data_IF_848370610190
#
_entry.id   IF_848370610190
#
_cell.length_a   1.000
_cell.length_b   1.000
_cell.length_c   1.000
_cell.angle_alpha   90.00
_cell.angle_beta   90.00
_cell.angle_gamma   90.00
#
_symmetry.space_group_name_H-M   'P 1'
#
loop_
_entity.id
_entity.type
_entity.pdbx_description
1 polymer ?
#
# COMPACT_ATOMS: atom_id res chain seq x y z
N UNK A 1 17.51 -21.60 0.85
CA UNK A 1 17.25 -22.25 2.22
C UNK A 1 16.27 -22.94 1.62
N UNK A 2 16.22 -24.08 2.21
CA UNK A 2 15.17 -25.33 1.80
C UNK A 2 13.87 -24.55 2.73
N UNK A 3 12.97 -24.61 1.57
CA UNK A 3 11.19 -24.07 2.24
C UNK A 3 10.45 -25.71 2.47
N UNK A 4 10.54 -25.25 4.00
CA UNK A 4 9.36 -26.53 4.18
C UNK A 4 7.64 -26.96 3.76
N UNK A 5 7.59 -27.54 2.90
CA UNK A 5 6.14 -27.56 2.75
C UNK A 5 5.23 -28.48 3.67
N UNK A 6 4.37 -28.03 4.27
CA UNK A 6 3.29 -28.69 5.01
C UNK A 6 2.18 -28.19 4.66
N UNK A 7 1.46 -29.27 3.81
CA UNK A 7 0.08 -28.50 3.50
C UNK A 7 -1.21 -29.17 4.27
N UNK A 8 -2.30 -28.20 4.33
CA UNK A 8 -3.79 -28.62 5.12
C UNK A 8 -4.09 -30.01 4.57
N UNK A 9 -4.74 -30.72 5.36
CA UNK A 9 -5.66 -31.41 5.51
C UNK A 9 -6.90 -31.36 5.13
N UNK A 10 -7.48 -30.01 5.32
CA UNK A 10 -8.96 -29.42 5.36
C UNK A 10 -9.04 -27.94 4.83
N UNK A 11 -8.95 -27.97 3.34
CA UNK A 11 -9.02 -27.26 2.96
C UNK A 11 -10.52 -25.87 3.20
N UNK A 12 -10.19 -24.94 3.04
CA UNK A 12 -11.51 -23.90 3.38
C UNK A 12 -12.29 -24.02 2.58
N UNK A 13 -13.86 -23.55 2.61
CA UNK A 13 -14.16 -22.94 1.46
C UNK A 13 -14.21 -22.27 1.41
N UNK A 14 -14.09 -21.93 -0.18
CA UNK A 14 -14.15 -20.34 -0.50
C UNK A 14 -15.39 -19.28 -0.41
N UNK A 15 -15.31 -18.07 -0.27
CA UNK A 15 -16.06 -16.95 -0.52
C UNK A 15 -16.63 -16.37 -1.59
N UNK A 16 -17.71 -16.41 -1.61
CA UNK A 16 -18.24 -15.74 -2.78
C UNK A 16 -17.71 -14.05 -3.32
N UNK A 17 -17.17 -14.72 -4.62
CA UNK A 17 -16.33 -13.76 -5.42
C UNK A 17 -16.79 -12.16 -5.31
N UNK A 18 -18.46 -12.61 -5.41
CA UNK A 18 -19.11 -10.86 -5.31
C UNK A 18 -19.33 -9.96 -3.79
N UNK A 19 -18.75 -10.82 -2.80
CA UNK A 19 -19.35 -10.36 -1.64
C UNK A 19 -17.73 -10.30 -0.73
N UNK A 20 -16.31 -10.52 -1.50
CA UNK A 20 -14.97 -10.25 -0.92
C UNK A 20 -14.65 -9.32 0.73
N UNK A 21 -15.02 -7.89 -0.11
CA UNK A 21 -14.57 -6.96 0.86
C UNK A 21 -13.24 -7.08 0.42
N UNK A 22 -12.36 -6.31 1.93
CA UNK A 22 -10.71 -6.13 1.72
C UNK A 22 -10.44 -7.36 3.16
N UNK A 23 -9.55 -8.03 3.19
CA UNK A 23 -8.65 -8.28 4.57
C UNK A 23 -9.95 -9.40 5.26
N UNK A 24 -10.67 -10.21 4.63
CA UNK A 24 -11.77 -10.58 6.32
C UNK A 24 -11.50 -11.47 5.48
N UNK A 25 -10.97 -12.61 4.35
CA UNK A 25 -10.74 -13.71 3.98
C UNK A 25 -9.21 -14.16 3.90
N UNK A 26 -8.55 -15.37 4.68
CA UNK A 26 -7.44 -15.53 4.74
C UNK A 26 -7.81 -16.89 3.77
N UNK A 27 -6.43 -17.28 3.18
CA UNK A 27 -6.11 -18.69 2.11
C UNK A 27 -5.97 -19.53 2.97
N UNK A 28 -5.82 -21.08 2.66
CA UNK A 28 -5.46 -22.37 3.41
C UNK A 28 -3.71 -22.17 3.92
N UNK A 29 -3.40 -21.87 3.16
CA UNK A 29 -1.73 -21.78 4.10
C UNK A 29 -1.20 -20.23 4.31
N UNK A 30 0.15 -20.18 5.00
CA UNK A 30 0.85 -18.33 5.10
C UNK A 30 2.55 -19.31 5.27
N UNK A 31 3.38 -18.67 4.54
CA UNK A 31 4.29 -18.74 4.75
C UNK A 31 5.26 -17.92 6.03
N UNK A 32 6.06 -18.63 6.56
CA UNK A 32 6.76 -17.88 8.24
C UNK A 32 8.46 -18.74 8.06
N UNK A 33 9.32 -17.58 8.36
CA UNK A 33 10.36 -17.67 8.64
C UNK A 33 11.08 -17.14 9.57
N UNK A 34 11.78 -17.51 10.30
CA UNK A 34 12.49 -17.27 11.74
C UNK A 34 13.87 -16.84 11.70
N UNK A 35 13.81 -15.66 12.62
CA UNK A 35 15.05 -14.85 12.84
C UNK A 35 15.46 -14.59 13.94
N UNK A 36 17.08 -15.31 14.21
CA UNK A 36 18.17 -15.27 15.52
C UNK A 36 19.35 -14.41 15.09
N UNK A 37 19.95 -13.57 16.09
CA UNK A 37 20.80 -13.22 16.15
C UNK A 37 22.11 -14.77 15.91
N UNK A 38 21.97 -15.26 16.21
CA UNK A 38 23.14 -16.23 16.44
C UNK A 38 22.63 -17.29 14.88
N UNK A 39 21.64 -17.53 14.51
CA UNK A 39 21.63 -18.60 13.56
C UNK A 39 21.12 -17.21 11.79
N UNK A 40 20.86 -16.40 12.01
CA UNK A 40 20.21 -15.28 11.27
C UNK A 40 18.96 -16.10 10.38
N UNK A 41 18.52 -15.76 8.99
CA UNK A 41 17.23 -16.52 9.32
C UNK A 41 17.58 -18.11 9.02
N UNK A 42 16.33 -18.38 9.45
CA UNK A 42 16.30 -19.90 9.39
C UNK A 42 14.43 -20.67 9.52
N UNK A 43 14.75 -21.79 9.37
CA UNK A 43 13.10 -22.49 9.23
C UNK A 43 12.32 -21.58 8.75
N UNK A 44 12.70 -21.77 7.33
CA UNK A 44 11.13 -21.32 6.30
C UNK A 44 10.62 -22.57 6.01
N UNK A 45 9.32 -22.59 6.10
CA UNK A 45 8.39 -23.31 6.00
C UNK A 45 6.94 -22.34 5.16
N UNK A 46 6.32 -23.33 4.87
CA UNK A 46 4.90 -22.82 4.27
C UNK A 46 3.57 -24.20 5.19
N UNK A 47 2.96 -23.35 5.96
CA UNK A 47 2.20 -24.34 6.73
C UNK A 47 0.77 -23.94 6.77
N UNK A 48 -0.51 -24.43 6.90
CA UNK A 48 -1.88 -24.28 7.28
C UNK A 48 -1.97 -23.02 7.86
N UNK A 49 -2.44 -22.08 7.81
CA UNK A 49 -3.05 -20.87 8.11
C UNK A 49 -3.62 -21.20 9.76
N UNK A 50 -3.14 -20.20 10.72
CA UNK A 50 -3.20 -20.48 12.03
C UNK A 50 -3.04 -19.21 12.87
N UNK A 51 -3.61 -19.29 13.98
CA UNK A 51 -3.31 -18.31 14.80
C UNK A 51 -1.53 -17.86 15.25
N UNK A 52 -0.98 -17.27 15.35
CA UNK A 52 0.24 -17.27 16.07
C UNK A 52 0.42 -17.51 17.62
N UNK A 53 1.35 -17.61 18.27
CA UNK A 53 1.10 -17.82 19.68
C UNK A 53 2.53 -16.57 20.01
N UNK A 54 2.24 -15.73 20.51
CA UNK A 54 3.77 -15.12 21.00
C UNK A 54 3.66 -14.51 21.95
N UNK A 55 4.53 -14.62 23.19
CA UNK A 55 5.52 -14.04 24.64
C UNK A 55 4.31 -12.86 24.89
N UNK A 56 3.65 -13.04 26.02
CA UNK A 56 3.11 -11.49 26.33
C UNK A 56 3.79 -10.65 26.01
N UNK A 57 5.01 -10.36 27.04
CA UNK A 57 5.98 -9.26 26.48
C UNK A 57 7.05 -9.29 25.13
N UNK A 58 6.32 -10.21 24.00
CA UNK A 58 6.63 -9.99 22.80
C UNK A 58 7.22 -8.07 22.33
N UNK A 59 8.50 -7.89 21.80
CA UNK A 59 8.75 -6.55 21.54
C UNK A 59 7.83 -6.16 20.78
N UNK A 60 7.11 -6.22 19.59
CA UNK A 60 5.95 -5.73 18.85
C UNK A 60 4.61 -5.24 19.36
N UNK A 61 4.12 -5.89 20.73
CA UNK A 61 3.05 -5.76 21.03
C UNK A 61 3.27 -4.30 21.85
N UNK A 62 4.25 -3.67 22.43
CA UNK A 62 5.36 -2.90 23.44
C UNK A 62 6.03 -1.76 22.80
N UNK A 63 6.31 -2.20 21.58
CA UNK A 63 7.52 -0.76 21.12
C UNK A 63 7.08 -0.69 19.21
N UNK A 64 6.11 -1.43 19.06
CA UNK A 64 5.82 -1.27 17.35
C UNK A 64 6.74 -1.75 16.69
N UNK A 65 8.01 -2.67 17.16
CA UNK A 65 9.17 -3.31 16.01
C UNK A 65 8.39 -3.73 14.44
N UNK A 66 8.11 -2.99 14.19
CA UNK A 66 7.37 -4.74 12.85
C UNK A 66 7.11 -3.00 11.80
N UNK A 67 7.27 -3.84 10.72
CA UNK A 67 6.95 -3.17 9.09
C UNK A 67 6.44 -4.54 8.30
N UNK A 68 5.63 -3.83 7.13
CA UNK A 68 4.82 -4.71 6.13
C UNK A 68 4.76 -3.95 5.07
N UNK A 69 4.39 -4.68 4.14
CA UNK A 69 3.90 -4.67 2.59
C UNK A 69 2.60 -4.65 2.14
N UNK A 70 2.41 -4.27 0.68
CA UNK A 70 1.12 -4.96 -0.02
C UNK A 70 1.50 -4.67 -0.97
N UNK A 71 1.15 -5.63 -2.00
CA UNK A 71 1.02 -6.29 -3.20
C UNK A 71 -0.05 -7.13 -3.21
N UNK A 72 -0.35 -7.18 -4.86
CA UNK A 72 -1.33 -8.15 -5.66
C UNK A 72 -1.09 -9.10 -5.98
N UNK A 73 -1.91 -10.06 -6.56
CA UNK A 73 -1.59 -11.32 -7.59
C UNK A 73 -2.69 -11.21 -8.42
N UNK A 74 -3.06 -11.06 -9.85
CA UNK A 74 -3.95 -10.75 -10.50
C UNK A 74 -4.09 -11.78 -11.64
N UNK A 75 -5.31 -12.18 -12.02
CA UNK A 75 -5.50 -13.60 -12.60
C UNK A 75 -5.93 -12.97 -13.94
N UNK A 76 -5.27 -13.51 -14.73
CA UNK A 76 -5.18 -12.45 -16.70
C UNK A 76 -6.53 -13.53 -16.93
N UNK A 77 -7.19 -12.97 -18.31
CA UNK A 77 -8.24 -13.46 -18.80
C UNK A 77 -7.94 -14.77 -19.43
N UNK A 78 -6.54 -15.26 -19.71
CA UNK A 78 -6.06 -16.70 -19.69
C UNK A 78 -5.91 -17.82 -18.55
N UNK A 79 -6.04 -16.75 -17.73
CA UNK A 79 -5.85 -17.98 -16.61
C UNK A 79 -4.72 -17.66 -15.66
N UNK A 80 -3.76 -16.71 -16.25
CA UNK A 80 -2.79 -16.81 -15.77
C UNK A 80 -2.33 -16.15 -14.35
N UNK A 81 -1.86 -16.25 -13.83
CA UNK A 81 -1.23 -15.59 -12.30
C UNK A 81 0.23 -14.77 -12.24
N UNK A 82 -0.22 -13.22 -12.02
CA UNK A 82 1.27 -12.45 -11.84
C UNK A 82 0.75 -11.74 -10.91
N UNK A 83 2.23 -10.98 -11.13
CA UNK A 83 1.92 -9.89 -10.20
C UNK A 83 2.52 -8.53 -10.48
N UNK A 84 2.83 -7.55 -9.64
CA UNK A 84 3.10 -6.27 -10.28
C UNK A 84 4.39 -5.65 -9.84
N UNK A 85 5.68 -5.44 -10.23
CA UNK A 85 6.51 -5.36 -9.86
C UNK A 85 7.03 -5.20 -8.17
N UNK A 86 7.03 -6.90 -8.03
CA UNK A 86 7.34 -7.62 -6.60
C UNK A 86 8.58 -7.27 -6.25
N UNK A 87 9.40 -6.97 -6.99
CA UNK A 87 10.72 -6.77 -6.49
C UNK A 87 10.52 -5.41 -5.71
N UNK A 88 10.06 -4.43 -6.68
CA UNK A 88 9.86 -3.07 -5.59
C UNK A 88 9.68 -3.26 -3.94
N UNK A 89 8.73 -4.09 -3.66
CA UNK A 89 8.33 -4.00 -2.33
C UNK A 89 9.31 -4.92 -1.67
N UNK A 90 9.70 -5.82 -1.75
CA UNK A 90 10.34 -6.67 -1.39
C UNK A 90 12.06 -5.63 -0.80
N UNK A 91 12.28 -4.90 -1.75
CA UNK A 91 13.11 -3.56 -1.57
C UNK A 91 12.86 -2.89 -1.00
N UNK A 92 11.75 -2.40 -0.96
CA UNK A 92 10.81 -0.98 0.13
C UNK A 92 11.07 -2.15 1.72
N UNK A 93 10.69 -2.98 1.56
CA UNK A 93 10.20 -4.04 2.54
C UNK A 93 11.46 -3.77 3.74
N UNK A 94 12.62 -4.02 2.74
CA UNK A 94 14.10 -4.07 3.40
C UNK A 94 14.80 -2.52 3.65
N UNK A 95 14.40 -1.59 3.15
CA UNK A 95 14.04 -0.09 3.17
C UNK A 95 13.69 0.32 4.42
N UNK A 96 12.27 -0.38 4.96
CA UNK A 96 11.69 -0.55 6.13
C UNK A 96 12.46 -0.90 7.45
N UNK A 97 12.83 -2.10 7.26
CA UNK A 97 13.52 -2.91 8.34
C UNK A 97 14.47 -2.36 8.56
N UNK A 98 15.63 -1.66 7.60
CA UNK A 98 16.89 -0.67 7.84
C UNK A 98 16.72 0.39 8.79
N UNK A 99 15.50 1.15 8.76
CA UNK A 99 15.22 1.83 9.12
C UNK A 99 14.94 1.82 10.78
N UNK A 100 13.50 0.54 10.90
CA UNK A 100 13.27 0.42 11.96
C UNK A 100 14.19 -0.88 13.05
N UNK A 101 15.74 -1.35 12.50
CA UNK A 101 16.39 -1.79 12.82
C UNK A 101 16.43 -3.59 13.06
N UNK A 102 15.61 -3.73 12.26
CA UNK A 102 14.91 -5.02 11.85
C UNK A 102 15.94 -5.67 11.21
N UNK A 103 16.22 -7.19 11.20
CA UNK A 103 17.30 -7.92 10.46
C UNK A 103 16.26 -8.26 8.77
N UNK A 104 17.37 -7.70 7.62
CA UNK A 104 16.94 -7.54 6.27
C UNK A 104 16.80 -8.91 5.58
N UNK A 105 15.92 -9.20 4.93
CA UNK A 105 15.34 -10.36 4.36
C UNK A 105 16.07 -10.61 2.95
N UNK A 106 16.62 -11.55 2.13
CA UNK A 106 16.59 -11.92 0.80
C UNK A 106 15.86 -11.66 -0.08
N UNK A 107 15.98 -10.68 -0.94
CA UNK A 107 14.98 -10.71 -1.62
C UNK A 107 14.41 -11.55 -2.10
N UNK A 108 15.36 -12.13 -3.21
CA UNK A 108 14.91 -13.28 -4.21
C UNK A 108 14.86 -14.12 -3.65
N UNK A 109 15.15 -14.95 -2.55
CA UNK A 109 14.81 -15.91 -1.40
C UNK A 109 12.68 -15.57 -1.05
N UNK A 110 12.59 -14.17 -0.53
CA UNK A 110 11.47 -14.25 0.04
C UNK A 110 10.33 -13.79 -1.21
N UNK A 111 11.10 -13.61 -2.58
CA UNK A 111 10.07 -14.05 -3.85
C UNK A 111 9.90 -15.47 -4.09
N UNK A 112 10.96 -16.21 -4.14
CA UNK A 112 10.44 -17.20 -4.47
C UNK A 112 9.49 -18.01 -3.28
N UNK A 113 9.59 -17.76 -1.96
CA UNK A 113 8.34 -17.93 -0.84
C UNK A 113 7.35 -17.23 -1.15
N UNK A 114 7.53 -16.52 -2.20
CA UNK A 114 5.49 -15.55 -2.10
C UNK A 114 5.19 -16.57 -3.59
N UNK A 115 5.76 -16.85 -4.29
CA UNK A 115 5.78 -17.60 -5.56
C UNK A 115 5.30 -18.83 -5.51
N UNK A 116 6.34 -19.68 -4.68
CA UNK A 116 5.93 -20.81 -3.96
C UNK A 116 4.12 -20.51 -3.05
N UNK A 117 3.99 -20.19 -2.24
CA UNK A 117 3.02 -20.13 -1.89
C UNK A 117 1.55 -19.57 -2.34
N UNK A 118 1.39 -18.66 -3.50
CA UNK A 118 0.69 -18.68 -4.16
C UNK A 118 0.35 -19.89 -4.81
N UNK A 119 1.19 -20.66 -5.83
CA UNK A 119 1.47 -21.66 -6.31
C UNK A 119 0.16 -22.79 -5.69
N UNK A 120 0.98 -23.24 -4.77
CA UNK A 120 -0.18 -24.19 -3.61
C UNK A 120 -1.51 -23.42 -2.97
N UNK A 121 -1.75 -22.19 -3.18
CA UNK A 121 -2.83 -21.66 -3.43
C UNK A 121 -3.36 -20.77 -4.45
N UNK A 122 -2.99 -21.06 -5.61
CA UNK A 122 -3.38 -20.31 -6.32
C UNK A 122 -4.59 -20.27 -6.92
N UNK A 123 -6.05 -21.58 -6.35
CA UNK A 123 -6.95 -21.72 -6.54
C UNK A 123 -7.87 -20.34 -5.90
N UNK A 124 -7.24 -19.69 -5.19
CA UNK A 124 -7.84 -18.76 -4.19
C UNK A 124 -7.27 -17.30 -4.85
N UNK A 125 -6.78 -17.23 -6.01
CA UNK A 125 -6.76 -16.45 -6.90
C UNK A 125 -7.98 -16.09 -7.58
N UNK A 126 -8.69 -14.79 -7.08
CA UNK A 126 -9.85 -14.95 -8.25
C UNK A 126 -10.33 -14.96 -9.63
N UNK A 127 -11.44 -14.85 -9.80
CA UNK A 127 -11.50 -15.03 -11.86
C UNK A 127 -12.39 -13.50 -11.76
N UNK A 128 -13.22 -13.02 -10.81
CA UNK A 128 -14.01 -12.42 -10.78
C UNK A 128 -13.80 -10.64 -11.14
N UNK A 129 -14.06 -10.06 -12.35
CA UNK A 129 -13.71 -9.34 -12.71
C UNK A 129 -13.69 -7.69 -11.63
N UNK A 130 -12.16 -7.27 -11.55
CA UNK A 130 -11.35 -6.32 -10.73
C UNK A 130 -11.82 -6.98 -9.10
N UNK A 131 -11.31 -8.49 -8.77
CA UNK A 131 -10.75 -9.05 -7.79
C UNK A 131 -9.70 -9.13 -8.00
N UNK A 132 -8.98 -9.42 -6.85
CA UNK A 132 -7.48 -9.39 -7.22
C UNK A 132 -7.22 -10.51 -5.69
N UNK A 133 -5.83 -10.92 -5.35
CA UNK A 133 -5.56 -12.13 -4.03
C UNK A 133 -4.57 -10.54 -3.90
N UNK A 134 -4.61 -10.17 -2.34
CA UNK A 134 -4.27 -9.56 -1.54
C UNK A 134 -2.82 -10.24 -1.26
N UNK A 135 -1.87 -9.89 -0.80
CA UNK A 135 -0.45 -10.53 -0.33
C UNK A 135 0.14 -9.36 0.69
N UNK A 136 0.14 -10.26 2.04
CA UNK A 136 0.52 -9.49 3.38
C UNK A 136 2.11 -9.45 3.83
N UNK A 137 3.01 -9.55 3.30
CA UNK A 137 4.36 -9.53 3.98
C UNK A 137 4.47 -8.85 5.05
N UNK A 138 4.88 -9.06 6.57
CA UNK A 138 5.38 -8.55 7.48
C UNK A 138 6.40 -9.01 8.37
N UNK A 139 7.01 -8.50 9.05
CA UNK A 139 8.13 -8.77 9.81
C UNK A 139 8.04 -7.92 11.00
N UNK A 140 7.90 -8.81 12.47
CA UNK A 140 8.23 -8.08 13.49
C UNK A 140 9.55 -8.31 14.61
N UNK A 141 10.03 -7.90 15.12
CA UNK A 141 10.56 -7.89 16.92
C UNK A 141 9.41 -8.65 17.39
N UNK A 142 10.46 -10.33 17.70
CA UNK A 142 9.68 -11.47 18.45
C UNK A 142 10.41 -11.91 19.73
N UNK A 143 10.89 -10.40 20.65
CA UNK A 143 11.90 -10.68 22.09
C UNK A 143 10.91 -10.81 22.82
N UNK A 144 10.86 -11.83 23.61
CA UNK A 144 10.14 -12.09 24.58
C UNK A 144 10.60 -11.72 26.13
N UNK A 145 11.17 -10.12 26.13
CA UNK A 145 11.17 -9.80 27.46
C UNK A 145 10.88 -7.64 27.06
N UNK A 146 10.86 -6.96 28.03
CA UNK A 146 10.39 -5.41 28.49
C UNK A 146 11.65 -4.66 28.18
N UNK A 147 11.47 -3.49 27.41
CA UNK A 147 12.82 -2.52 27.69
C UNK A 147 12.80 -2.25 26.04
N UNK A 148 13.18 -1.37 25.72
CA UNK A 148 14.10 -0.98 24.42
C UNK A 148 15.33 -2.00 24.19
N UNK A 149 15.18 -2.26 23.43
CA UNK A 149 16.40 -2.87 23.03
C UNK A 149 16.85 -3.10 21.29
N UNK A 150 17.97 -3.65 21.18
CA UNK A 150 17.75 -4.55 19.98
C UNK A 150 17.53 -5.59 19.66
N UNK A 151 16.58 -5.75 18.35
CA UNK A 151 16.27 -7.20 18.22
C UNK A 151 17.07 -8.04 17.89
N UNK A 152 17.06 -9.00 18.46
CA UNK A 152 17.78 -10.74 18.43
C UNK A 152 17.24 -11.58 18.11
N UNK A 153 15.49 -11.92 18.20
CA UNK A 153 14.47 -12.23 17.69
C UNK A 153 13.49 -11.73 16.61
N UNK A 154 13.52 -12.13 15.57
CA UNK A 154 12.24 -11.37 14.51
C UNK A 154 11.50 -12.98 13.64
N UNK A 155 10.37 -12.65 13.04
CA UNK A 155 9.46 -13.60 12.37
C UNK A 155 9.59 -12.78 11.23
N UNK A 156 9.15 -12.95 10.16
CA UNK A 156 8.97 -12.89 8.73
C UNK A 156 7.93 -13.54 8.32
N UNK A 157 6.51 -12.68 8.25
CA UNK A 157 5.33 -14.18 7.82
C UNK A 157 4.98 -13.24 5.97
N UNK A 158 4.53 -14.91 5.63
CA UNK A 158 3.54 -13.64 4.25
C UNK A 158 2.32 -14.64 3.97
N UNK A 159 1.01 -13.65 4.06
CA UNK A 159 -0.43 -14.39 4.06
C UNK A 159 -0.97 -13.46 2.74
N UNK A 160 -1.94 -14.38 2.80
CA UNK A 160 -2.89 -13.98 1.36
C UNK A 160 -4.24 -13.95 1.50
N UNK A 161 -4.69 -12.87 1.17
CA UNK A 161 -6.62 -12.84 1.42
C UNK A 161 -6.81 -12.39 -0.33
N UNK A 162 -8.24 -12.99 -0.92
CA UNK A 162 -8.76 -12.70 -1.87
C UNK A 162 -9.72 -11.54 -1.30
N UNK A 163 -9.56 -10.41 -2.22
CA UNK A 163 -9.75 -9.17 -2.02
C UNK A 163 -11.00 -8.54 -3.18
N UNK A 164 -12.09 -7.97 -3.01
CA UNK A 164 -13.06 -7.25 -4.08
C UNK A 164 -12.38 -5.97 -4.83
N UNK A 165 -13.01 -5.56 -5.75
CA UNK A 165 -12.86 -4.65 -5.75
C UNK A 165 -13.08 -3.67 -4.67
N UNK A 166 -12.27 -2.63 -4.70
CA UNK A 166 -11.98 -1.38 -3.87
C UNK A 166 -13.10 -0.37 -4.21
N UNK A 167 -13.72 -0.12 -5.31
CA UNK A 167 -14.88 0.31 -5.74
C UNK A 167 -16.12 -0.10 -6.10
N UNK A 168 -17.03 -0.23 -5.75
CA UNK A 168 -18.03 -1.38 -6.10
C UNK A 168 -19.15 -1.39 -7.16
N UNK A 169 -18.82 0.09 -7.36
CA UNK A 169 -19.21 1.08 -8.10
C UNK A 169 -18.76 1.29 -9.50
N UNK A 170 -16.95 1.05 -9.38
CA UNK A 170 -16.24 1.46 -10.27
C UNK A 170 -15.49 2.45 -9.07
N UNK A 171 -14.71 3.90 -10.21
CA UNK A 171 -14.14 4.73 -9.43
C UNK A 171 -14.88 5.84 -9.20
N UNK A 172 -15.37 6.13 -8.13
CA UNK A 172 -15.82 7.50 -7.63
C UNK A 172 -15.06 8.56 -6.81
N UNK A 173 -15.40 9.90 -7.38
CA UNK A 173 -14.60 10.91 -7.03
C UNK A 173 -15.10 10.71 -5.15
N UNK A 174 -13.78 11.15 -4.63
CA UNK A 174 -14.00 10.77 -2.85
C UNK A 174 -13.96 12.29 -2.24
N UNK A 175 -14.06 12.23 -1.22
CA UNK A 175 -14.22 13.72 -0.22
C UNK A 175 -13.53 13.59 0.57
N UNK A 176 -12.19 14.68 0.59
CA UNK A 176 -11.27 14.50 1.43
C UNK A 176 -11.29 15.73 1.96
N UNK A 177 -10.66 16.02 3.67
CA UNK A 177 -10.53 16.88 4.50
C UNK A 177 -9.53 17.05 5.15
N UNK A 178 -9.02 18.17 4.70
CA UNK A 178 -7.45 18.73 5.13
C UNK A 178 -7.19 18.90 6.50
N UNK A 179 -6.69 17.95 7.34
CA UNK A 179 -5.95 18.37 8.54
C UNK A 179 -5.06 19.41 8.62
N UNK A 180 -5.59 19.96 9.78
CA UNK A 180 -4.59 20.93 10.61
C UNK A 180 -3.83 21.09 12.19
N UNK A 181 -4.65 19.64 12.74
CA UNK A 181 -4.14 19.67 13.74
C UNK A 181 -3.22 18.68 13.98
N UNK A 182 -3.92 17.19 13.29
CA UNK A 182 -2.68 16.19 13.07
C UNK A 182 -2.27 15.99 12.98
N UNK A 183 -0.62 15.50 12.45
CA UNK A 183 0.06 15.55 11.70
C UNK A 183 0.53 13.53 11.53
N UNK A 184 0.85 12.84 10.17
CA UNK A 184 0.92 11.56 9.81
C UNK A 184 2.31 11.25 10.07
N UNK A 185 3.19 11.91 10.25
CA UNK A 185 4.88 11.81 10.65
C UNK A 185 5.74 12.97 10.04
N UNK A 186 6.80 13.24 10.60
CA UNK A 186 7.54 14.55 10.46
C UNK A 186 8.77 13.74 9.48
N UNK A 187 10.14 14.66 9.35
CA UNK A 187 11.25 14.38 8.72
C UNK A 187 12.11 14.01 9.51
N UNK A 188 13.12 12.94 9.27
CA UNK A 188 13.90 12.14 10.36
C UNK A 188 12.85 11.22 11.40
N UNK A 189 11.50 11.40 11.15
CA UNK A 189 10.56 10.02 12.25
C UNK A 189 10.90 8.71 11.07
N UNK A 190 10.05 7.91 10.71
CA UNK A 190 9.51 6.94 10.39
C UNK A 190 8.72 6.91 8.80
N UNK A 191 8.08 8.02 8.81
CA UNK A 191 6.89 8.17 7.53
C UNK A 191 7.43 7.81 6.28
N UNK A 192 8.23 7.83 5.85
CA UNK A 192 9.01 6.60 4.74
C UNK A 192 8.77 5.86 4.85
N UNK A 193 8.81 4.78 5.74
CA UNK A 193 8.64 3.19 5.79
C UNK A 193 7.09 2.94 6.27
N UNK A 194 7.31 1.42 5.96
CA UNK A 194 5.65 0.87 6.23
C UNK A 194 5.76 0.20 7.40
N UNK A 195 5.74 0.96 8.55
CA UNK A 195 5.19 0.85 9.60
C UNK A 195 4.27 0.87 10.75
N UNK A 196 3.65 0.01 11.76
CA UNK A 196 2.11 0.17 11.85
C UNK A 196 2.10 1.57 12.86
N UNK A 197 3.39 2.17 13.15
CA UNK A 197 3.44 3.31 13.91
C UNK A 197 2.70 4.64 13.20
N UNK A 198 2.91 4.16 12.08
CA UNK A 198 2.62 5.97 10.98
C UNK A 198 1.16 5.88 10.91
N UNK A 199 0.72 4.26 10.70
CA UNK A 199 -0.72 4.14 10.92
C UNK A 199 -1.92 4.43 12.06
N UNK A 200 -1.18 4.32 13.07
CA UNK A 200 -2.14 4.22 14.68
C UNK A 200 -1.95 5.64 14.77
N UNK A 201 -0.84 6.28 14.29
CA UNK A 201 -1.11 8.18 14.56
C UNK A 201 -2.13 8.83 13.32
N UNK A 202 -2.36 7.67 12.38
CA UNK A 202 -3.46 8.49 11.77
C UNK A 202 -5.10 8.59 11.92
N UNK A 203 -5.54 7.31 13.07
CA UNK A 203 -6.98 6.88 13.27
C UNK A 203 -7.13 8.15 13.89
N UNK A 204 -6.88 8.69 14.57
CA UNK A 204 -8.01 10.15 15.13
C UNK A 204 -8.64 11.26 14.21
N UNK A 205 -7.28 11.23 13.15
CA UNK A 205 -7.77 12.37 12.37
C UNK A 205 -8.52 11.79 10.86
N UNK A 206 -8.46 10.04 11.12
CA UNK A 206 -9.30 9.51 9.70
C UNK A 206 -10.76 8.99 10.51
N UNK A 207 -10.86 8.73 11.96
CA UNK A 207 -12.17 9.16 12.33
C UNK A 207 -12.74 10.11 12.56
N UNK A 208 -12.36 10.86 12.97
CA UNK A 208 -12.68 12.67 12.93
C UNK A 208 -13.32 12.82 11.17
N UNK A 209 -12.51 12.46 10.37
CA UNK A 209 -13.13 12.89 8.81
C UNK A 209 -14.06 12.03 8.40
N UNK A 210 -14.05 10.43 8.92
CA UNK A 210 -15.58 10.29 8.51
C UNK A 210 -16.53 10.20 9.24
N UNK A 211 -16.38 10.67 10.50
CA UNK A 211 -18.09 11.16 11.34
C UNK A 211 -18.14 12.70 11.05
N UNK A 212 -17.47 13.40 10.12
CA UNK A 212 -17.75 14.87 9.17
C UNK A 212 -18.42 14.33 7.94
N UNK A 213 -18.06 12.96 7.65
CA UNK A 213 -18.61 12.87 5.90
C UNK A 213 -17.63 12.69 4.86
N UNK A 214 -16.40 12.79 5.39
CA UNK A 214 -15.03 12.78 4.62
C UNK A 214 -14.84 11.18 4.43
N UNK A 215 -14.30 10.72 3.40
CA UNK A 215 -13.52 9.23 2.83
C UNK A 215 -12.22 9.19 3.86
N UNK A 216 -11.14 10.30 3.90
CA UNK A 216 -10.11 10.46 3.53
C UNK A 216 -9.54 11.66 4.29
N UNK A 217 -8.02 12.00 5.26
CA UNK A 217 -7.67 13.31 5.25
C UNK A 217 -6.57 13.64 4.27
N UNK A 218 -6.09 14.64 3.64
CA UNK A 218 -5.21 15.12 3.34
C UNK A 218 -4.46 15.88 4.77
N UNK A 219 -2.89 15.10 4.30
CA UNK A 219 -1.95 15.70 5.26
C UNK A 219 -1.04 16.73 5.15
N UNK A 220 -0.70 17.49 5.95
CA UNK A 220 0.14 18.56 5.54
C UNK A 220 1.46 17.94 6.46
N UNK A 221 2.67 18.72 6.08
CA UNK A 221 4.03 18.57 6.83
C UNK A 221 3.92 18.61 8.41
N UNK A 222 4.43 17.96 8.96
CA UNK A 222 4.99 17.93 10.32
C UNK A 222 5.33 19.50 11.25
N UNK A 223 6.12 20.00 10.47
CA UNK A 223 6.84 21.39 11.04
C UNK A 223 6.09 22.24 10.98
N UNK A 224 6.16 22.72 9.21
CA UNK A 224 5.36 24.39 9.07
C UNK A 224 3.58 24.06 9.19
N UNK A 225 3.16 22.88 8.64
CA UNK A 225 1.84 22.83 8.03
C UNK A 225 1.31 23.27 7.24
N UNK A 226 2.15 23.49 6.18
CA UNK A 226 1.93 24.29 5.00
C UNK A 226 2.04 23.47 3.39
N UNK A 227 2.75 22.02 3.80
CA UNK A 227 3.32 21.28 2.61
C UNK A 227 2.25 20.17 2.66
N UNK A 228 1.48 20.00 1.04
CA UNK A 228 1.00 18.87 1.30
C UNK A 228 2.09 17.60 1.16
N UNK A 229 1.28 16.64 2.17
CA UNK A 229 2.47 15.35 2.09
C UNK A 229 1.89 14.06 1.40
N UNK A 230 0.49 13.60 2.17
CA UNK A 230 -0.58 12.24 1.50
C UNK A 230 -1.63 12.08 1.98
N UNK A 231 -2.34 11.48 1.01
CA UNK A 231 -4.12 11.59 1.14
C UNK A 231 -4.44 9.98 2.19
N UNK A 232 -4.97 10.03 3.33
CA UNK A 232 -5.16 8.81 3.69
C UNK A 232 -3.50 8.19 3.34
N UNK A 233 -3.89 6.88 3.75
CA UNK A 233 -2.62 5.96 3.55
C UNK A 233 -1.91 6.26 2.08
N UNK A 234 -2.24 7.00 1.26
CA UNK A 234 -2.06 6.93 -0.49
C UNK A 234 -0.88 8.21 -0.94
N UNK A 235 0.03 8.39 -1.58
CA UNK A 235 0.38 9.73 -2.16
C UNK A 235 -0.41 10.43 -2.89
N UNK A 236 -0.37 11.38 -2.98
CA UNK A 236 -1.16 12.30 -4.06
C UNK A 236 -0.36 12.76 -4.60
N UNK A 237 -1.82 13.61 -5.95
CA UNK A 237 -0.93 14.10 -7.09
C UNK A 237 -1.82 15.16 -7.26
N UNK A 238 -1.87 16.24 -7.97
CA UNK A 238 -3.08 17.20 -8.54
C UNK A 238 -2.24 17.41 -9.88
N UNK A 239 -3.19 17.93 -10.89
CA UNK A 239 -3.40 18.81 -12.06
C UNK A 239 -3.67 20.02 -12.20
N UNK A 240 -2.31 21.08 -12.27
CA UNK A 240 -2.79 22.18 -12.21
C UNK A 240 -2.28 23.52 -13.46
N UNK A 241 -2.96 23.73 -13.83
CA UNK A 241 -3.08 24.61 -15.55
C UNK A 241 -2.07 23.49 -16.22
N UNK A 242 -2.29 22.38 -16.17
CA UNK A 242 -1.27 21.51 -17.51
C UNK A 242 -0.51 20.45 -16.41
N UNK A 243 -0.12 21.07 -15.21
CA UNK A 243 1.26 20.82 -14.68
C UNK A 243 0.82 19.33 -13.79
N UNK A 244 1.42 18.52 -14.10
CA UNK A 244 0.89 17.19 -12.51
C UNK A 244 1.82 17.17 -11.63
N UNK A 245 1.10 17.81 -10.34
CA UNK A 245 2.40 18.29 -9.42
C UNK A 245 2.30 16.95 -8.23
N UNK A 246 3.26 16.45 -7.85
CA UNK A 246 3.38 15.03 -6.67
C UNK A 246 4.04 15.90 -5.57
N UNK A 247 4.06 15.49 -4.35
CA UNK A 247 5.08 16.19 -3.14
C UNK A 247 5.96 15.31 -3.49
N UNK A 248 7.39 15.70 -3.44
CA UNK A 248 8.62 15.43 -3.00
C UNK A 248 9.18 15.19 -1.99
N UNK A 249 9.68 13.28 -2.18
CA UNK A 249 10.21 12.54 -1.01
C UNK A 249 10.93 13.05 0.04
N UNK A 250 10.26 13.94 0.95
CA UNK A 250 11.23 14.86 1.65
C UNK A 250 11.83 13.71 2.80
N UNK A 251 11.27 12.56 2.97
CA UNK A 251 11.88 11.80 3.76
C UNK A 251 10.70 11.60 5.10
N UNK A 252 9.41 11.81 4.97
CA UNK A 252 8.00 11.60 5.94
C UNK A 252 6.85 11.52 4.87
N UNK A 253 7.32 11.09 3.38
CA UNK A 253 6.15 10.40 2.76
C UNK A 253 6.72 9.39 2.39
N UNK A 254 5.99 7.84 2.25
CA UNK A 254 6.60 6.50 1.52
C UNK A 254 6.39 6.49 0.18
N UNK A 255 7.69 6.49 -0.25
CA UNK A 255 8.06 5.95 -1.84
C UNK A 255 7.12 4.90 -2.14
N UNK A 256 6.03 5.46 -2.88
CA UNK A 256 5.18 4.77 -3.94
C UNK A 256 5.27 4.17 -4.70
N UNK A 257 4.68 2.88 -4.90
CA UNK A 257 5.13 1.66 -6.03
C UNK A 257 4.20 2.26 -7.37
N UNK A 258 2.76 2.40 -6.77
CA UNK A 258 2.31 3.00 -7.61
C UNK A 258 2.58 4.42 -8.26
N UNK A 259 3.01 5.19 -7.18
CA UNK A 259 3.13 6.90 -7.34
C UNK A 259 4.47 6.96 -8.23
N UNK A 260 5.20 5.62 -8.26
CA UNK A 260 6.66 5.50 -9.17
C UNK A 260 5.99 4.92 -10.32
N UNK A 261 4.90 4.23 -10.52
CA UNK A 261 4.70 3.62 -11.85
C UNK A 261 3.49 4.78 -12.56
N UNK A 262 3.01 5.39 -12.28
CA UNK A 262 1.97 6.58 -12.59
C UNK A 262 3.01 7.76 -12.55
N UNK A 263 4.30 8.15 -12.31
CA UNK A 263 5.24 9.07 -12.94
C UNK A 263 5.80 8.99 -13.90
N UNK A 264 6.40 7.22 -14.46
CA UNK A 264 7.16 6.73 -15.21
C UNK A 264 6.37 6.66 -16.91
N UNK A 265 4.71 6.23 -16.57
CA UNK A 265 3.65 6.64 -17.43
C UNK A 265 3.37 7.93 -17.76
N UNK A 266 3.40 8.73 -17.10
CA UNK A 266 2.80 10.38 -17.73
C UNK A 266 4.34 10.89 -18.50
N UNK A 267 5.87 10.19 -18.11
CA UNK A 267 7.18 11.15 -18.25
C UNK A 267 6.83 10.36 -19.78
N UNK A 268 6.44 9.13 -20.08
CA UNK A 268 7.05 8.20 -21.14
C UNK A 268 5.77 8.91 -22.19
N UNK A 269 4.73 9.66 -21.87
CA UNK A 269 3.86 9.78 -22.40
C UNK A 269 4.16 11.57 -22.98
N UNK A 270 5.29 11.79 -22.28
CA UNK A 270 5.43 13.50 -22.65
C UNK A 270 4.17 14.59 -21.76
N UNK A 271 3.98 14.09 -20.49
CA UNK A 271 3.46 14.61 -19.62
C UNK A 271 4.20 16.02 -19.19
N UNK A 272 3.73 17.27 -18.68
CA UNK A 272 4.26 17.74 -17.87
C UNK A 272 3.96 17.33 -16.32
N UNK A 273 5.44 16.99 -15.51
CA UNK A 273 5.44 16.14 -14.42
C UNK A 273 6.36 17.13 -13.26
N UNK A 274 6.01 17.51 -12.37
CA UNK A 274 7.05 17.50 -11.16
C UNK A 274 7.13 17.52 -10.09
N UNK A 275 7.73 16.87 -9.27
CA UNK A 275 8.22 16.32 -7.80
C UNK A 275 8.81 17.98 -7.39
N UNK A 276 7.60 18.53 -6.37
CA UNK A 276 8.21 19.63 -5.95
C UNK A 276 7.08 19.33 -4.65
N UNK A 277 7.41 20.67 -3.48
CA UNK A 277 6.77 20.98 -2.30
C UNK A 277 5.93 21.51 -3.14
N UNK A 278 4.41 21.49 -2.46
CA UNK A 278 3.21 21.60 -2.71
C UNK A 278 2.51 22.54 -1.82
N UNK A 279 2.12 23.93 -1.75
CA UNK A 279 1.73 24.26 -0.24
C UNK A 279 0.39 24.36 -0.68
N UNK A 280 -0.26 24.13 0.44
CA UNK A 280 -1.90 24.37 0.62
C UNK A 280 -2.28 25.71 0.14
N UNK A 281 -1.66 26.66 0.89
CA UNK A 281 -1.71 28.29 -0.26
C UNK A 281 -1.88 28.03 -1.60
N UNK A 282 -0.72 27.39 -2.53
CA UNK A 282 -0.80 27.05 -3.37
C UNK A 282 -2.46 26.21 -4.28
N UNK A 283 -2.25 24.91 -3.43
CA UNK A 283 -3.43 24.09 -3.82
C UNK A 283 -5.20 25.11 -3.40
N UNK A 284 -5.17 26.11 -2.71
CA UNK A 284 -6.12 26.73 -2.93
C UNK A 284 -6.42 27.94 -3.42
N UNK A 285 -5.11 28.78 -3.60
CA UNK A 285 -4.88 29.29 -4.76
C UNK A 285 -5.87 28.74 -5.99
N UNK A 286 -5.00 28.24 -6.67
CA UNK A 286 -5.50 27.38 -7.53
C UNK A 286 -7.49 26.78 -7.71
N UNK A 287 -7.87 26.20 -6.79
CA UNK A 287 -8.80 26.23 -6.47
C UNK A 287 -9.94 27.11 -6.85
N UNK A 288 -9.42 28.27 -6.15
CA UNK A 288 -10.27 29.34 -6.21
C UNK A 288 -10.66 30.43 -7.55
N UNK A 289 -8.70 30.15 -8.32
CA UNK A 289 -8.65 30.58 -9.61
C UNK A 289 -9.48 29.15 -10.78
N UNK A 290 -9.60 28.26 -10.24
CA UNK A 290 -10.52 27.34 -11.38
C UNK A 290 -9.76 26.69 -12.22
N UNK A 291 -8.41 26.59 -11.86
CA UNK A 291 -7.34 26.33 -12.27
C UNK A 291 -6.22 25.03 -11.79
N UNK A 292 -7.06 24.36 -10.48
CA UNK A 292 -6.58 22.63 -10.38
C UNK A 292 -7.98 22.09 -10.95
N UNK A 293 -7.22 21.51 -11.94
CA UNK A 293 -7.85 20.50 -13.17
C UNK A 293 -8.29 18.82 -12.21
N UNK A 294 -7.60 18.32 -11.90
CA UNK A 294 -8.04 17.47 -11.09
C UNK A 294 -6.94 17.00 -10.24
N UNK A 295 -7.66 15.82 -9.06
CA UNK A 295 -6.62 15.41 -8.06
C UNK A 295 -7.26 14.09 -7.87
N UNK A 296 -5.99 13.21 -7.12
CA UNK A 296 -5.58 11.86 -6.87
C UNK A 296 -5.05 11.40 -6.14
N UNK A 297 -5.56 10.43 -5.15
CA UNK A 297 -4.56 9.58 -4.04
C UNK A 297 -4.07 8.59 -5.20
N UNK A 298 -3.14 7.48 -4.67
CA UNK A 298 -2.29 6.70 -5.50
C UNK A 298 -1.87 5.49 -4.81
N UNK A 299 -2.11 4.22 -4.51
CA UNK A 299 -1.58 3.26 -3.97
C UNK A 299 -1.99 1.53 -4.03
N UNK A 300 -1.61 0.57 -3.78
CA UNK A 300 -2.44 -0.46 -3.82
C UNK A 300 -3.29 -1.17 -3.89
N UNK A 301 -4.30 -0.75 -2.78
CA UNK A 301 -5.41 -1.10 -3.00
C UNK A 301 -6.14 -0.67 -4.20
N UNK A 302 -6.63 1.33 -4.22
CA UNK A 302 -7.61 1.65 -4.51
C UNK A 302 -6.39 2.10 -6.32
N UNK A 303 -5.33 1.43 -6.30
CA UNK A 303 -4.80 2.22 -7.31
C UNK A 303 -4.92 3.12 -7.86
N UNK A 304 -5.60 3.85 -8.05
CA UNK A 304 -5.69 5.53 -8.64
C UNK A 304 -7.11 6.06 -7.78
N UNK A 305 -7.26 6.52 -6.67
CA UNK A 305 -8.72 7.39 -6.17
C UNK A 305 -8.85 8.72 -6.36
N UNK A 306 -10.10 9.01 -7.47
CA UNK A 306 -10.18 10.82 -7.50
C UNK A 306 -10.85 11.20 -6.61
N UNK A 307 -9.93 12.09 -6.62
CA UNK A 307 -10.65 13.75 -5.59
C UNK A 307 -11.40 14.51 -5.94
N UNK A 308 -12.90 14.21 -5.64
CA UNK A 308 -13.82 15.43 -5.89
C UNK A 308 -14.08 16.29 -5.28
N UNK A 309 -13.84 16.70 -3.77
CA UNK A 309 -14.15 17.54 -3.22
C UNK A 309 -13.01 18.09 -2.11
N UNK A 310 -12.66 18.87 -1.57
CA UNK A 310 -11.71 19.01 -0.40
C UNK A 310 -12.25 20.15 0.49
N UNK A 311 -12.17 20.08 1.66
CA UNK A 311 -12.86 20.79 2.81
C UNK A 311 -11.91 21.07 3.37
N UNK A 312 -11.57 22.63 3.69
CA UNK A 312 -10.71 23.66 4.18
C UNK A 312 -10.95 24.77 5.13
N UNK A 313 -10.76 24.70 6.32
CA UNK A 313 -11.19 26.32 7.05
C UNK A 313 -12.79 26.47 7.02
N UNK A 314 -13.43 25.10 6.78
CA UNK A 314 -14.78 25.97 7.39
C UNK A 314 -15.34 26.32 5.44
N UNK A 315 -14.40 25.63 4.29
CA UNK A 315 -15.07 25.87 3.06
C UNK A 315 -14.80 24.76 2.37
N UNK A 316 -16.03 24.23 1.48
CA UNK A 316 -15.75 23.27 0.44
C UNK A 316 -15.62 23.55 -0.66
N UNK A 317 -14.51 22.76 -1.33
CA UNK A 317 -14.23 22.95 -2.76
C UNK A 317 -14.49 22.07 -3.54
N UNK A 318 -14.49 22.60 -4.57
CA UNK A 318 -15.27 21.14 -6.04
C UNK A 318 -14.33 21.33 -6.90
N UNK A 319 -13.67 19.41 -7.42
CA UNK A 319 -12.84 19.87 -7.93
C UNK A 319 -13.28 18.88 -9.30
N UNK A 320 -13.24 19.46 -10.79
CA UNK A 320 -13.81 18.81 -12.04
C UNK A 320 -15.25 18.91 -11.79
N UNK A 321 -16.17 19.88 -11.05
CA UNK A 321 -17.77 19.72 -10.66
C UNK A 321 -18.05 18.27 -10.16
N UNK A 322 -17.30 17.39 -9.54
CA UNK A 322 -17.62 16.51 -9.14
C UNK A 322 -16.85 14.81 -9.60
N UNK A 323 -16.27 15.35 -10.95
CA UNK A 323 -16.40 14.07 -11.75
C UNK A 323 -15.29 13.48 -12.37
N UNK A 324 -14.64 12.55 -12.48
CA UNK A 324 -13.19 11.83 -12.84
C UNK A 324 -12.62 12.84 -13.82
N UNK A 325 -11.19 13.42 -13.48
CA UNK A 325 -11.16 13.47 -14.80
C UNK A 325 -10.14 12.36 -15.74
N UNK A 326 -10.20 13.03 -17.29
CA UNK A 326 -9.75 12.47 -18.12
C UNK A 326 -8.41 11.80 -17.58
N UNK A 327 -7.07 12.19 -17.27
CA UNK A 327 -6.25 11.71 -16.41
C UNK A 327 -5.94 10.66 -15.59
N UNK A 328 -7.28 11.15 -14.52
CA UNK A 328 -6.57 9.87 -13.16
C UNK A 328 -7.43 8.91 -13.84
N UNK A 329 -8.81 8.68 -14.81
CA UNK A 329 -9.13 7.69 -15.80
C UNK A 329 -8.62 6.88 -16.45
N UNK A 330 -7.56 7.78 -17.38
CA UNK A 330 -6.57 7.32 -18.10
C UNK A 330 -5.96 6.53 -17.39
N UNK A 331 -5.24 6.61 -16.62
CA UNK A 331 -4.67 5.99 -15.31
C UNK A 331 -4.72 5.18 -15.06
N UNK A 332 -5.84 4.85 -13.56
CA UNK A 332 -6.90 3.71 -13.60
C UNK A 332 -6.54 2.82 -14.95
N UNK A 333 -7.04 3.01 -15.90
CA UNK A 333 -7.38 1.86 -17.00
C UNK A 333 -6.01 1.42 -17.79
N UNK A 334 -5.08 2.00 -17.57
CA UNK A 334 -3.81 1.64 -17.96
C UNK A 334 -2.88 0.66 -16.94
N UNK A 335 -3.39 1.12 -15.60
CA UNK A 335 -2.74 0.44 -14.67
C UNK A 335 -3.14 -0.38 -14.18
N UNK A 336 -4.29 -0.57 -13.91
CA UNK A 336 -5.51 -2.33 -13.89
C UNK A 336 -5.21 -3.07 -15.42
N UNK A 337 -5.09 -1.81 -16.61
CA UNK A 337 -5.08 -2.81 -17.62
C UNK A 337 -3.55 -3.74 -18.04
N UNK A 338 -2.89 -3.30 -17.57
CA UNK A 338 -1.35 -4.18 -17.47
C UNK A 338 -1.48 -5.17 -16.24
N UNK A 339 -1.85 -4.89 -14.92
CA UNK A 339 -1.77 -5.74 -13.66
C UNK A 339 -3.25 -6.81 -14.04
N UNK A 340 -3.76 -6.72 -14.48
CA UNK A 340 -4.61 -7.91 -15.44
C UNK A 340 -4.67 -8.52 -16.58
N UNK A 341 -3.58 -8.06 -16.86
CA UNK A 341 -3.06 -8.59 -18.39
C UNK A 341 -4.01 -8.13 -19.59
N UNK A 342 -4.52 -7.23 -19.53
CA UNK A 342 -5.63 -6.68 -20.62
C UNK A 342 -4.83 -5.62 -21.88
N UNK A 343 -3.63 -4.72 -20.99
CA UNK A 343 -2.99 -4.09 -21.74
C UNK A 343 -1.27 -4.56 -21.79
N UNK A 344 -0.86 -4.85 -22.91
CA UNK A 344 0.53 -5.52 -22.74
C UNK A 344 1.87 -4.45 -22.52
N UNK A 345 2.33 -5.23 -21.57
CA UNK A 345 3.54 -4.78 -20.24
C UNK A 345 4.86 -4.63 -21.29
N UNK A 346 4.89 -2.95 -21.68
CA UNK A 346 6.55 -2.89 -22.35
C UNK A 346 7.55 -2.36 -21.90
N UNK A 347 7.24 -1.96 -20.32
CA UNK A 347 7.90 -1.98 -19.03
C UNK A 347 8.41 -3.01 -18.17
N UNK A 348 8.23 -3.89 -18.44
CA UNK A 348 8.88 -5.33 -17.89
C UNK A 348 8.13 -5.30 -16.23
N UNK A 349 7.20 -4.78 -15.56
CA UNK A 349 6.42 -4.44 -14.52
C UNK A 349 5.91 -5.63 -14.14
N UNK A 350 5.26 -6.62 -14.88
CA UNK A 350 4.82 -8.06 -14.66
C UNK A 350 5.94 -8.98 -14.33
N UNK A 351 5.54 -10.06 -13.26
CA UNK A 351 5.68 -10.58 -12.77
C UNK A 351 5.06 -12.31 -13.13
N UNK A 352 5.10 -12.98 -14.15
CA UNK A 352 4.01 -14.14 -14.80
C UNK A 352 4.74 -14.96 -13.49
N UNK A 353 3.61 -15.68 -12.23
CA UNK A 353 4.12 -16.78 -11.92
C UNK A 353 4.24 -18.18 -12.53
N UNK A 354 4.81 -18.86 -12.78
CA UNK A 354 4.89 -19.89 -13.12
C UNK A 354 5.05 -21.67 -13.00
#
# INVERSE_FOLDING_TARGET
MEIKIEKTLTPKAKPDESSLGFGQYFTDHMFIMDYTREKGWHDARIVPFSNLSLHPACTVFHYGAEIFEGMKAYRTAEGNIQLFRPEQNFARLNSSAERMRLPLVDEAFALEALETLIKIDADWVPHAPGTSLYIRPFLFGADPKLGVHSIDRSVFIIILSPVGSYYKEGINPVKIMIETEDVRAVKGGTGYTKCGGNYGASNRAGEKAEQAGYSQVLWLDGVERKYIEEVGAMNVMFKINGEIVTPALTGSILPGITRKSILQILRDEGANVSERLLSIDELIEALEAGTLEEGWGCGTAAVVSPIGQLYYNGKTYTINNGKIGDTTQKLYDTLTGIQWGKIEDTRGWVHPIK
#
